data_IF_089034305417
#
_entry.id   IF_089034305417
#
_cell.length_a   1.000
_cell.length_b   1.000
_cell.length_c   1.000
_cell.angle_alpha   90.00
_cell.angle_beta   90.00
_cell.angle_gamma   90.00
#
_symmetry.space_group_name_H-M   'P 1'
#
loop_
_entity.id
_entity.type
_entity.pdbx_description
1 polymer ?
#
# COMPACT_ATOMS: atom_id res chain seq x y z
N UNK A 1 -28.47 -2.16 11.84
CA UNK A 1 -27.92 -3.79 12.45
C UNK A 1 -28.69 -4.52 13.21
N UNK A 2 -29.17 -5.76 13.51
CA UNK A 2 -30.71 -5.90 13.65
C UNK A 2 -29.81 -6.90 14.53
N UNK A 3 -29.19 -7.31 15.45
CA UNK A 3 -28.69 -8.43 16.37
C UNK A 3 -28.70 -7.50 18.12
N UNK A 4 -28.31 -8.57 18.98
CA UNK A 4 -28.80 -7.54 20.52
C UNK A 4 -27.78 -7.33 20.80
N UNK A 5 -26.10 -7.21 19.54
CA UNK A 5 -24.91 -6.75 19.78
C UNK A 5 -24.75 -5.92 19.53
N UNK A 6 -25.87 -5.16 18.51
CA UNK A 6 -25.71 -3.88 17.73
C UNK A 6 -25.87 -2.71 17.85
N UNK A 7 -26.30 -2.14 19.25
CA UNK A 7 -26.01 -1.26 20.29
C UNK A 7 -24.17 -0.98 20.14
N UNK A 8 -23.87 -1.97 20.90
CA UNK A 8 -22.53 -2.30 21.47
C UNK A 8 -21.95 -2.15 20.45
N UNK A 9 -21.91 -2.84 19.20
CA UNK A 9 -20.83 -2.50 17.92
C UNK A 9 -21.05 -0.92 17.52
N UNK A 10 -22.42 -0.40 17.31
CA UNK A 10 -22.29 1.11 17.18
C UNK A 10 -21.65 2.17 18.33
N UNK A 11 -21.42 1.77 19.61
CA UNK A 11 -20.71 2.40 20.69
C UNK A 11 -19.43 2.27 20.43
N UNK A 12 -18.81 0.95 19.91
CA UNK A 12 -17.34 0.44 19.89
C UNK A 12 -16.92 1.38 18.54
N UNK A 13 -17.89 1.80 17.62
CA UNK A 13 -17.10 2.07 16.33
C UNK A 13 -17.59 4.12 16.70
N UNK A 14 -18.31 4.58 17.51
CA UNK A 14 -18.18 5.57 17.62
C UNK A 14 -17.08 6.44 18.34
N UNK A 15 -16.63 5.18 19.49
CA UNK A 15 -15.65 5.36 20.33
C UNK A 15 -14.46 5.40 19.67
N UNK A 16 -14.19 4.47 18.55
CA UNK A 16 -13.13 4.50 18.03
C UNK A 16 -12.83 5.83 16.98
N UNK A 17 -14.28 6.37 16.73
CA UNK A 17 -14.34 7.79 16.08
C UNK A 17 -13.78 8.99 16.55
N UNK A 18 -14.19 9.24 17.94
CA UNK A 18 -13.67 10.12 18.76
C UNK A 18 -12.24 10.09 19.18
N UNK A 19 -11.48 9.15 19.32
CA UNK A 19 -10.37 8.88 19.11
C UNK A 19 -9.27 9.43 17.56
N UNK A 20 -10.13 10.29 16.88
CA UNK A 20 -9.64 10.25 15.81
C UNK A 20 -9.41 9.31 15.22
N UNK A 21 -9.58 7.61 15.06
CA UNK A 21 -9.59 6.99 14.27
C UNK A 21 -10.48 6.58 13.34
N UNK A 22 -10.03 6.17 12.06
CA UNK A 22 -10.84 5.49 11.17
C UNK A 22 -11.54 4.31 11.50
N UNK A 23 -12.98 4.42 10.64
CA UNK A 23 -14.00 2.69 11.44
C UNK A 23 -13.78 2.00 9.84
N UNK A 24 -13.29 2.75 8.93
CA UNK A 24 -13.25 1.74 7.71
C UNK A 24 -12.62 0.47 7.22
N UNK A 25 -11.92 0.41 8.56
CA UNK A 25 -11.40 -1.34 8.52
C UNK A 25 -12.54 -1.97 9.33
N UNK A 26 -13.06 -1.56 10.15
CA UNK A 26 -14.34 -2.47 10.94
C UNK A 26 -15.40 -2.76 11.07
N UNK A 27 -15.73 -1.31 10.27
CA UNK A 27 -17.42 -0.85 10.04
C UNK A 27 -17.80 -2.24 9.00
N UNK A 28 -17.07 -2.77 7.73
CA UNK A 28 -17.81 -3.57 7.47
C UNK A 28 -17.86 -5.27 8.06
N UNK A 29 -16.66 -5.33 8.58
CA UNK A 29 -16.83 -6.61 9.34
C UNK A 29 -17.82 -6.70 10.47
N UNK A 30 -17.93 -5.74 11.13
CA UNK A 30 -19.02 -5.83 12.41
C UNK A 30 -20.26 -5.40 11.63
N UNK A 31 -20.66 -5.02 10.58
CA UNK A 31 -21.95 -5.34 10.69
C UNK A 31 -21.50 -6.30 9.69
N UNK A 32 -21.29 -7.26 9.15
CA UNK A 32 -21.14 -8.87 8.68
C UNK A 32 -21.72 -9.77 10.22
N UNK A 33 -20.55 -9.32 10.90
CA UNK A 33 -20.94 -9.65 12.27
C UNK A 33 -22.44 -9.85 13.02
N UNK A 34 -22.98 -8.51 12.54
CA UNK A 34 -24.59 -8.27 13.36
C UNK A 34 -24.92 -8.72 12.79
N UNK A 35 -25.51 -9.01 11.32
CA UNK A 35 -26.03 -9.76 10.18
C UNK A 35 -26.16 -11.14 11.13
N UNK A 36 -24.72 -12.08 10.94
CA UNK A 36 -24.70 -13.43 11.56
C UNK A 36 -25.22 -13.83 12.99
N UNK A 37 -24.88 -12.66 13.68
CA UNK A 37 -25.51 -12.54 15.13
C UNK A 37 -27.21 -12.46 14.98
N UNK A 38 -27.37 -11.60 14.29
CA UNK A 38 -28.87 -11.72 14.26
C UNK A 38 -29.39 -12.78 13.69
N UNK A 39 -29.34 -13.84 12.65
CA UNK A 39 -29.18 -15.21 12.06
C UNK A 39 -28.78 -16.16 12.80
N UNK A 40 -27.91 -16.46 13.32
CA UNK A 40 -27.68 -17.25 13.95
C UNK A 40 -27.20 -17.56 15.72
N UNK A 41 -27.42 -16.73 16.14
CA UNK A 41 -27.63 -16.38 17.51
C UNK A 41 -28.74 -15.29 18.37
N UNK A 42 -29.65 -15.12 18.02
CA UNK A 42 -30.69 -14.03 18.23
C UNK A 42 -30.83 -13.73 19.38
N UNK A 43 -30.68 -14.52 21.02
CA UNK A 43 -30.27 -14.91 21.82
C UNK A 43 -29.21 -14.24 22.92
N UNK A 44 -28.47 -13.92 21.31
CA UNK A 44 -26.84 -13.41 22.33
C UNK A 44 -26.60 -12.20 22.72
N UNK A 45 -26.31 -11.73 23.89
CA UNK A 45 -26.14 -10.43 24.26
C UNK A 45 -24.75 -10.31 24.42
N UNK A 46 -23.70 -11.68 24.58
CA UNK A 46 -22.31 -11.16 24.76
C UNK A 46 -21.74 -11.80 23.33
N UNK A 47 -20.47 -11.05 23.35
CA UNK A 47 -19.31 -11.62 22.52
C UNK A 47 -18.89 -13.12 23.02
N UNK A 48 -19.36 -14.34 22.95
CA UNK A 48 -18.83 -15.47 23.27
C UNK A 48 -18.31 -16.18 22.53
N UNK A 49 -16.91 -16.87 23.38
CA UNK A 49 -16.12 -17.76 22.30
C UNK A 49 -16.35 -18.51 20.94
N UNK A 50 -17.31 -19.28 21.43
CA UNK A 50 -18.26 -20.03 20.50
C UNK A 50 -18.70 -19.02 19.22
N UNK A 51 -19.73 -18.22 19.45
CA UNK A 51 -19.74 -17.03 18.53
C UNK A 51 -18.86 -16.83 17.81
N UNK A 52 -17.45 -15.80 18.25
CA UNK A 52 -16.57 -15.31 17.73
C UNK A 52 -15.25 -16.65 16.66
N UNK A 53 -15.60 -17.49 17.31
CA UNK A 53 -15.11 -19.31 16.10
C UNK A 53 -15.61 -19.71 15.11
N UNK A 54 -17.26 -19.47 15.46
CA UNK A 54 -18.56 -19.95 14.19
C UNK A 54 -18.07 -19.07 13.48
N UNK A 55 -18.38 -17.33 13.59
CA UNK A 55 -18.13 -16.32 12.35
C UNK A 55 -16.95 -16.40 11.91
N UNK A 56 -15.31 -16.58 12.17
CA UNK A 56 -14.67 -16.31 11.69
C UNK A 56 -14.05 -17.54 10.99
N UNK A 57 -14.34 -18.79 11.54
CA UNK A 57 -14.37 -20.24 10.21
C UNK A 57 -15.48 -19.92 9.17
N UNK A 58 -16.50 -19.42 9.31
CA UNK A 58 -17.41 -18.86 8.48
C UNK A 58 -17.03 -18.18 7.08
N UNK A 59 -16.29 -17.49 7.66
CA UNK A 59 -15.29 -16.34 6.62
C UNK A 59 -13.92 -16.53 6.06
N UNK A 60 -13.78 -18.08 6.68
CA UNK A 60 -12.13 -18.40 6.26
C UNK A 60 -12.38 -19.22 4.68
N UNK A 61 -13.40 -19.58 4.57
CA UNK A 61 -13.59 -20.48 3.82
C UNK A 61 -13.31 -19.54 2.06
N UNK A 62 -13.05 -18.14 2.13
CA UNK A 62 -13.38 -16.97 1.49
C UNK A 62 -11.24 -16.89 1.21
N UNK A 63 -11.04 -16.43 1.98
CA UNK A 63 -8.96 -16.24 1.55
C UNK A 63 -8.73 -16.02 3.05
N UNK A 64 -7.36 -16.47 3.24
CA UNK A 64 -6.98 -15.94 4.38
C UNK A 64 -6.31 -14.60 4.86
N UNK A 65 -6.52 -13.51 4.32
CA UNK A 65 -6.34 -12.45 4.71
C UNK A 65 -7.68 -11.80 5.09
N UNK A 66 -9.27 -12.78 4.79
CA UNK A 66 -10.46 -12.32 5.52
C UNK A 66 -10.48 -12.35 6.88
N UNK A 67 -10.28 -13.69 6.82
CA UNK A 67 -10.08 -14.08 8.87
C UNK A 67 -9.39 -13.47 9.34
N UNK A 68 -7.91 -13.13 8.95
CA UNK A 68 -7.11 -11.80 9.62
C UNK A 68 -8.11 -10.90 9.72
N UNK A 69 -8.87 -10.04 8.88
CA UNK A 69 -9.46 -8.85 9.19
C UNK A 69 -10.11 -9.04 10.12
N UNK A 70 -11.46 -10.32 9.99
CA UNK A 70 -12.59 -10.92 11.08
C UNK A 70 -11.88 -10.65 12.40
N UNK A 71 -11.11 -11.28 12.52
CA UNK A 71 -10.09 -11.55 14.02
C UNK A 71 -10.25 -10.03 14.58
N UNK A 72 -9.37 -8.97 13.67
CA UNK A 72 -8.78 -8.13 14.45
C UNK A 72 -10.24 -7.29 14.58
N UNK A 73 -11.23 -7.02 13.69
CA UNK A 73 -12.83 -6.36 14.08
C UNK A 73 -13.17 -7.22 16.05
N UNK A 74 -13.04 -8.24 15.99
CA UNK A 74 -13.61 -9.11 16.91
C UNK A 74 -12.84 -8.62 18.44
N UNK A 75 -11.04 -8.66 18.02
CA UNK A 75 -10.41 -8.20 18.89
C UNK A 75 -10.72 -7.00 19.40
N UNK A 76 -11.12 -5.74 18.54
CA UNK A 76 -11.54 -4.49 18.37
C UNK A 76 -12.84 -5.00 19.25
N UNK A 77 -13.71 -5.10 18.87
CA UNK A 77 -15.05 -4.69 19.64
C UNK A 77 -14.63 -5.86 21.28
N UNK A 78 -14.21 -6.73 21.03
CA UNK A 78 -13.70 -7.61 22.17
C UNK A 78 -12.77 -6.57 23.57
N UNK A 79 -11.99 -6.43 23.23
CA UNK A 79 -11.32 -5.46 24.03
C UNK A 79 -11.77 -4.17 24.34
N UNK A 80 -12.61 -3.48 23.43
CA UNK A 80 -13.82 -2.23 23.70
C UNK A 80 -14.80 -2.71 25.09
N UNK A 81 -15.43 -3.61 24.83
CA UNK A 81 -16.18 -4.30 25.70
C UNK A 81 -15.64 -4.66 26.91
N UNK A 82 -14.37 -5.33 27.14
CA UNK A 82 -13.81 -5.52 28.13
C UNK A 82 -13.61 -4.12 28.70
N UNK A 83 -13.36 -3.66 28.51
CA UNK A 83 -12.70 -1.84 28.83
C UNK A 83 -13.94 -1.72 29.44
N UNK A 84 -15.24 -1.51 28.73
CA UNK A 84 -16.74 -1.21 29.74
C UNK A 84 -17.04 -1.67 30.90
N UNK A 85 -15.99 -2.99 30.67
CA UNK A 85 -16.87 -3.88 32.24
C UNK A 85 -17.53 -5.01 31.44
N UNK A 86 -17.91 -5.11 30.08
CA UNK A 86 -18.47 -6.29 29.94
C UNK A 86 -17.85 -7.43 29.97
N UNK A 87 -18.60 -8.76 29.90
CA UNK A 87 -17.72 -10.15 29.55
C UNK A 87 -17.79 -10.04 28.07
N UNK A 88 -16.49 -10.07 27.45
CA UNK A 88 -15.87 -10.56 25.81
C UNK A 88 -15.02 -11.40 25.52
N UNK A 89 -15.37 -12.29 24.71
CA UNK A 89 -13.88 -12.88 23.93
C UNK A 89 -13.09 -12.49 23.51
N UNK A 90 -11.47 -12.70 23.66
CA UNK A 90 -10.73 -11.99 22.54
C UNK A 90 -9.79 -13.18 21.93
N UNK A 91 -9.41 -13.00 20.55
CA UNK A 91 -8.50 -13.59 20.37
C UNK A 91 -6.59 -13.66 20.44
N UNK A 92 -6.24 -14.49 21.18
CA UNK A 92 -5.03 -14.41 21.77
C UNK A 92 -3.96 -14.25 20.74
N UNK A 93 -3.09 -13.53 20.72
CA UNK A 93 -2.37 -13.01 19.67
C UNK A 93 -1.55 -13.85 18.97
N UNK A 94 -1.03 -14.79 19.92
CA UNK A 94 -0.87 -16.26 19.19
C UNK A 94 -1.40 -17.12 17.57
N UNK A 95 -3.02 -16.56 17.72
CA UNK A 95 -4.30 -16.66 16.74
C UNK A 95 -4.04 -16.06 15.53
N UNK A 96 -3.10 -15.37 15.28
CA UNK A 96 -3.23 -14.66 14.02
C UNK A 96 -2.61 -15.99 13.36
N UNK A 97 -3.40 -15.63 11.99
CA UNK A 97 -3.11 -16.73 10.79
C UNK A 97 -1.76 -16.10 10.66
N UNK A 98 -1.06 -16.90 10.02
CA UNK A 98 0.36 -16.88 9.11
C UNK A 98 -0.01 -16.04 8.15
N UNK A 99 0.76 -14.63 8.20
CA UNK A 99 0.77 -13.80 7.01
C UNK A 99 2.05 -13.97 6.04
N UNK A 100 1.07 -14.48 5.10
CA UNK A 100 1.89 -14.53 4.11
C UNK A 100 2.73 -13.09 3.37
N UNK A 101 4.01 -13.10 3.49
CA UNK A 101 4.30 -11.38 3.13
C UNK A 101 4.64 -11.54 1.47
N UNK A 102 3.93 -11.65 0.56
CA UNK A 102 4.18 -11.74 -0.63
C UNK A 102 5.44 -10.59 -0.61
N UNK A 103 6.76 -11.62 -1.36
CA UNK A 103 8.10 -10.59 -1.61
C UNK A 103 7.78 -9.67 -2.94
N UNK A 104 7.91 -8.14 -2.21
CA UNK A 104 8.00 -7.25 -3.18
C UNK A 104 8.81 -7.65 -4.79
N UNK A 105 8.10 -7.38 -5.49
CA UNK A 105 8.71 -7.50 -7.11
C UNK A 105 9.90 -6.40 -7.68
N UNK A 106 10.99 -6.82 -7.81
CA UNK A 106 12.18 -6.02 -8.24
C UNK A 106 12.35 -5.43 -9.13
N UNK A 107 11.70 -4.53 -10.39
CA UNK A 107 11.95 -4.57 -11.51
C UNK A 107 13.52 -4.27 -12.01
N UNK A 108 14.03 -5.12 -13.21
CA UNK A 108 14.78 -4.42 -14.01
C UNK A 108 14.87 -3.15 -14.60
N UNK A 109 15.84 -2.75 -15.08
CA UNK A 109 15.87 -1.35 -15.90
C UNK A 109 15.07 -1.59 -17.15
N UNK A 110 15.69 -2.72 -17.72
CA UNK A 110 14.50 -3.10 -19.15
C UNK A 110 13.82 -3.02 -19.00
N UNK A 111 12.96 -4.07 -18.14
CA UNK A 111 11.58 -3.88 -17.42
C UNK A 111 10.85 -2.43 -17.11
N UNK A 112 11.47 -1.86 -16.20
CA UNK A 112 10.74 -0.32 -16.45
C UNK A 112 10.83 0.69 -17.82
N UNK A 113 11.81 0.00 -18.40
CA UNK A 113 12.14 1.06 -19.89
C UNK A 113 10.42 0.27 -20.71
N UNK A 114 10.43 -1.48 -20.43
CA UNK A 114 9.30 -1.44 -21.57
C UNK A 114 8.11 -1.46 -21.19
N UNK A 115 8.11 -1.33 -19.35
CA UNK A 115 6.49 -1.04 -19.20
C UNK A 115 6.38 0.69 -18.99
N UNK A 116 7.43 1.30 -19.21
CA UNK A 116 7.46 2.89 -19.48
C UNK A 116 6.71 3.07 -20.88
N UNK A 117 7.58 2.57 -21.73
CA UNK A 117 6.72 2.56 -23.27
C UNK A 117 5.43 2.06 -23.49
N UNK A 118 5.10 1.02 -22.84
CA UNK A 118 4.09 0.20 -22.44
C UNK A 118 2.80 1.17 -22.56
N UNK A 119 3.11 1.94 -20.82
CA UNK A 119 2.67 3.61 -20.73
C UNK A 119 2.24 4.66 -21.34
N UNK A 120 3.27 4.67 -22.23
CA UNK A 120 2.92 6.04 -23.22
C UNK A 120 2.23 5.92 -24.46
N UNK A 121 2.24 4.28 -24.81
CA UNK A 121 1.35 4.02 -26.00
C UNK A 121 0.14 3.12 -25.49
N UNK A 122 -0.77 4.05 -24.06
CA UNK A 122 -1.46 3.52 -23.51
C UNK A 122 -2.85 3.67 -24.07
N UNK A 123 -3.58 3.07 -24.72
CA UNK A 123 -5.04 3.27 -25.21
C UNK A 123 -5.70 4.30 -25.25
N UNK A 124 -6.04 4.78 -26.32
CA UNK A 124 -7.43 5.85 -25.87
C UNK A 124 -8.66 5.66 -26.02
N UNK A 125 -9.85 5.91 -24.81
CA UNK A 125 -10.95 5.32 -24.28
C UNK A 125 -11.90 6.38 -24.11
N UNK A 126 -12.67 6.14 -25.36
CA UNK A 126 -13.97 7.50 -25.55
C UNK A 126 -14.58 7.83 -24.15
N UNK A 127 -14.83 6.23 -23.08
CA UNK A 127 -15.57 6.69 -21.32
C UNK A 127 -14.15 7.11 -20.63
N UNK A 128 -13.08 7.45 -21.13
CA UNK A 128 -11.82 7.93 -19.84
C UNK A 128 -11.27 8.48 -20.69
N UNK A 129 -11.39 9.51 -21.45
CA UNK A 129 -10.39 10.46 -22.60
C UNK A 129 -8.97 10.70 -21.57
N UNK A 130 -9.19 10.92 -20.23
CA UNK A 130 -7.61 11.55 -20.04
C UNK A 130 -6.58 10.43 -19.80
N UNK A 131 -7.34 9.19 -19.68
CA UNK A 131 -6.79 7.88 -19.15
C UNK A 131 -5.22 7.66 -19.65
N UNK A 132 -5.46 7.78 -21.11
CA UNK A 132 -4.24 7.48 -21.61
C UNK A 132 -2.66 8.95 -21.97
N UNK A 133 -3.18 9.83 -21.30
CA UNK A 133 -2.28 10.99 -20.95
C UNK A 133 -2.47 10.57 -19.34
N UNK A 134 -2.87 9.89 -18.45
CA UNK A 134 -2.73 9.99 -16.87
C UNK A 134 -1.87 8.94 -16.97
N UNK A 135 -1.79 8.00 -17.26
CA UNK A 135 -1.01 6.32 -17.33
C UNK A 135 0.06 6.34 -17.42
N UNK A 136 1.18 7.37 -18.46
CA UNK A 136 2.59 7.88 -18.36
C UNK A 136 2.43 8.40 -17.26
N UNK A 137 2.38 9.31 -16.92
CA UNK A 137 2.12 10.31 -15.83
C UNK A 137 2.79 9.72 -14.53
N UNK A 138 1.14 9.26 -14.12
CA UNK A 138 1.10 9.14 -12.59
C UNK A 138 2.01 7.79 -12.26
N UNK A 139 2.30 6.73 -13.08
CA UNK A 139 3.17 5.77 -12.55
C UNK A 139 4.54 6.26 -12.50
N UNK A 140 5.05 7.26 -13.59
CA UNK A 140 6.52 7.87 -13.43
C UNK A 140 6.35 8.81 -12.36
N UNK A 141 5.41 9.04 -11.55
CA UNK A 141 5.26 9.61 -10.35
C UNK A 141 5.39 8.95 -9.22
N UNK A 142 4.83 7.78 -9.31
CA UNK A 142 4.96 6.84 -8.39
C UNK A 142 6.08 6.19 -8.27
N UNK A 143 6.71 6.06 -9.64
CA UNK A 143 8.19 5.60 -9.17
C UNK A 143 9.45 6.54 -8.86
N UNK A 144 9.33 7.88 -9.67
CA UNK A 144 10.49 8.52 -9.00
C UNK A 144 10.32 9.26 -7.72
N UNK A 145 8.91 9.29 -7.54
CA UNK A 145 8.79 9.88 -6.14
C UNK A 145 8.48 8.72 -4.59
N UNK A 146 8.67 7.91 -5.11
CA UNK A 146 8.40 6.88 -4.33
C UNK A 146 7.07 6.71 -3.39
N UNK A 147 6.08 7.55 -4.14
CA UNK A 147 4.76 7.46 -3.65
C UNK A 147 4.31 6.38 -3.29
N UNK A 148 3.20 5.81 -2.38
CA UNK A 148 2.19 4.77 -2.19
C UNK A 148 1.07 5.15 -2.96
N UNK A 149 0.50 3.66 -4.01
CA UNK A 149 -0.56 4.06 -5.37
C UNK A 149 -1.23 4.88 -4.73
N UNK A 150 -2.20 4.80 -3.60
CA UNK A 150 -3.04 5.35 -3.08
C UNK A 150 -2.86 6.95 -3.05
N UNK A 151 -1.10 7.23 -2.88
CA UNK A 151 -1.12 8.82 -2.58
C UNK A 151 -0.88 9.70 -4.19
N UNK A 152 -0.63 8.54 -4.96
CA UNK A 152 -0.18 8.98 -6.41
C UNK A 152 -1.56 8.95 -6.99
N UNK A 153 -2.51 8.07 -6.57
CA UNK A 153 -3.91 8.12 -7.52
C UNK A 153 -4.64 8.85 -7.01
N UNK A 154 -4.67 9.37 -5.83
CA UNK A 154 -5.26 10.62 -4.90
C UNK A 154 -4.84 11.79 -4.90
N UNK A 155 -3.74 12.21 -5.75
CA UNK A 155 -3.24 13.29 -5.48
C UNK A 155 -4.02 14.27 -5.63
N UNK A 156 -4.03 15.48 -4.82
CA UNK A 156 -5.09 16.89 -5.52
C UNK A 156 -4.19 17.53 -5.98
N UNK A 157 -5.14 18.38 -6.61
CA UNK A 157 -4.18 19.88 -7.39
C UNK A 157 -3.66 20.75 -6.47
N UNK A 158 -4.19 21.28 -5.59
CA UNK A 158 -3.90 22.23 -4.64
C UNK A 158 -2.50 21.23 -3.82
N UNK A 159 -2.24 20.41 -3.53
CA UNK A 159 -0.99 19.50 -3.10
C UNK A 159 0.16 19.36 -3.98
N UNK A 160 0.22 20.07 -5.28
CA UNK A 160 1.29 19.89 -6.14
C UNK A 160 1.86 21.36 -6.89
N UNK A 161 2.53 22.21 -6.65
CA UNK A 161 3.29 22.59 -6.83
C UNK A 161 4.24 23.13 -8.03
N UNK A 162 3.61 23.11 -9.46
CA UNK A 162 3.95 23.36 -10.84
C UNK A 162 5.36 24.12 -11.36
N UNK A 163 5.37 25.44 -10.13
CA UNK A 163 6.41 25.94 -10.41
C UNK A 163 7.93 26.14 -9.62
N UNK A 164 7.56 24.95 -8.14
CA UNK A 164 8.67 24.70 -8.13
C UNK A 164 8.77 23.18 -7.80
N UNK A 165 7.92 22.15 -8.03
CA UNK A 165 7.98 20.69 -8.38
C UNK A 165 7.68 20.23 -6.92
N UNK A 166 7.24 20.66 -5.81
CA UNK A 166 6.88 20.32 -4.66
C UNK A 166 5.88 19.52 -4.79
N UNK A 167 5.77 18.64 -4.13
CA UNK A 167 4.16 17.65 -4.00
C UNK A 167 4.04 17.46 -2.01
N UNK A 168 2.86 18.18 -1.60
CA UNK A 168 2.60 17.71 -0.58
C UNK A 168 1.51 16.51 -0.44
N UNK A 169 2.59 15.37 0.52
CA UNK A 169 1.33 14.42 0.80
C UNK A 169 1.14 14.42 1.83
N UNK A 170 -0.48 14.70 1.91
CA UNK A 170 -1.50 14.68 3.38
C UNK A 170 -2.19 13.50 3.33
N UNK A 171 -3.20 13.29 4.21
CA UNK A 171 -4.07 12.03 4.29
C UNK A 171 -3.37 10.76 4.44
N UNK A 172 -2.17 10.82 4.82
CA UNK A 172 -1.58 9.75 5.20
C UNK A 172 -1.86 8.52 6.35
N UNK A 173 -1.83 7.50 6.55
CA UNK A 173 -1.94 6.18 7.24
C UNK A 173 -1.99 6.47 8.32
N UNK A 174 -0.85 7.16 9.14
CA UNK A 174 -0.61 8.09 10.08
C UNK A 174 -0.89 9.39 10.39
N UNK A 175 -1.55 9.65 10.13
CA UNK A 175 -1.40 11.54 9.71
C UNK A 175 0.09 11.92 9.65
N UNK A 176 1.09 11.44 8.70
CA UNK A 176 2.41 12.40 8.66
C UNK A 176 2.34 13.14 7.09
N UNK A 177 2.01 13.96 7.40
CA UNK A 177 2.10 15.07 6.07
C UNK A 177 3.49 14.88 6.08
N UNK A 178 3.75 15.37 4.56
CA UNK A 178 4.92 15.10 4.13
C UNK A 178 5.75 16.09 2.78
N UNK A 179 6.27 16.92 2.59
CA UNK A 179 6.95 17.66 1.37
C UNK A 179 7.62 16.48 1.08
N UNK A 180 7.45 16.21 -0.38
CA UNK A 180 8.66 15.96 -1.61
C UNK A 180 8.44 16.52 -2.77
N UNK A 181 9.79 16.73 -3.79
CA UNK A 181 10.40 17.44 -4.72
C UNK A 181 10.09 16.35 -5.93
N UNK A 182 10.26 16.52 -6.88
CA UNK A 182 10.21 15.97 -8.29
C UNK A 182 11.61 16.52 -8.64
N UNK A 183 11.84 15.48 -9.67
CA UNK A 183 12.86 16.18 -10.93
C UNK A 183 12.44 16.79 -12.01
N UNK A 184 13.59 17.48 -12.76
CA UNK A 184 13.17 18.39 -13.27
C UNK A 184 12.13 17.96 -14.35
N UNK A 185 12.50 16.51 -15.08
CA UNK A 185 12.07 15.40 -16.02
C UNK A 185 10.83 15.41 -15.35
N UNK A 186 10.57 14.97 -14.13
CA UNK A 186 9.07 14.51 -14.00
C UNK A 186 8.17 16.06 -13.67
N UNK A 187 8.73 17.23 -13.19
CA UNK A 187 8.29 18.27 -13.09
C UNK A 187 7.38 19.02 -14.68
N UNK A 188 8.82 19.09 -15.84
CA UNK A 188 7.80 19.19 -16.94
C UNK A 188 6.94 18.30 -17.26
N UNK A 189 7.26 16.80 -17.28
CA UNK A 189 6.00 15.84 -17.89
C UNK A 189 4.61 16.30 -17.02
N UNK A 190 4.90 16.16 -15.91
CA UNK A 190 3.47 16.89 -15.16
C UNK A 190 2.98 18.24 -15.85
N UNK A 191 3.59 19.56 -16.07
CA UNK A 191 3.53 20.26 -16.40
C UNK A 191 2.65 20.19 -17.96
N UNK A 192 3.23 19.26 -18.93
CA UNK A 192 2.59 18.94 -20.21
C UNK A 192 1.42 17.61 -19.91
N UNK A 193 1.21 17.36 -18.73
CA UNK A 193 -0.10 16.85 -18.56
C UNK A 193 -0.66 17.69 -18.38
N UNK A 194 -0.71 18.51 -17.51
CA UNK A 194 -2.16 19.63 -16.47
C UNK A 194 -1.78 20.83 -17.82
N UNK A 195 -1.05 20.94 -18.69
CA UNK A 195 -1.94 21.53 -19.66
C UNK A 195 -3.05 20.99 -20.62
N UNK A 196 -2.95 19.39 -20.70
CA UNK A 196 -3.82 19.09 -21.54
C UNK A 196 -5.08 18.31 -20.42
N UNK A 197 -4.85 18.59 -19.47
CA UNK A 197 -6.24 18.64 -18.39
C UNK A 197 -6.64 19.46 -18.42
N UNK A 198 -6.01 21.19 -17.82
CA UNK A 198 -7.05 22.29 -18.15
C UNK A 198 -7.51 22.48 -19.15
N UNK A 199 -6.62 22.16 -20.70
CA UNK A 199 -7.55 21.95 -21.55
C UNK A 199 -9.08 21.38 -21.68
N UNK A 200 -9.37 20.41 -21.16
CA UNK A 200 -10.47 19.05 -21.00
C UNK A 200 -11.39 19.46 -19.84
N UNK A 201 -12.58 20.48 -20.81
CA UNK A 201 -13.62 21.02 -19.84
C UNK A 201 -14.10 20.38 -18.62
N UNK A 202 -14.38 19.02 -19.62
CA UNK A 202 -15.47 18.04 -18.59
C UNK A 202 -14.26 18.03 -16.77
N UNK A 203 -13.20 18.10 -16.90
CA UNK A 203 -12.27 17.84 -15.55
C UNK A 203 -11.55 19.24 -14.98
N UNK A 204 -12.22 20.04 -15.37
CA UNK A 204 -11.97 21.40 -14.94
C UNK A 204 -12.19 21.18 -12.96
N UNK A 205 -13.39 20.85 -12.85
CA UNK A 205 -13.67 21.04 -11.52
C UNK A 205 -13.41 20.12 -10.60
N UNK A 206 -12.75 19.49 -11.16
CA UNK A 206 -12.25 18.37 -10.53
C UNK A 206 -11.06 18.75 -9.58
N UNK A 207 -11.27 18.41 -8.46
CA UNK A 207 -10.03 18.80 -6.88
C UNK A 207 -8.63 17.84 -7.22
N UNK A 208 -8.65 16.82 -8.23
CA UNK A 208 -7.39 15.21 -8.64
C UNK A 208 -6.71 15.74 -9.41
N UNK A 209 -5.11 15.67 -9.11
CA UNK A 209 -4.50 16.07 -10.21
C UNK A 209 -4.82 14.90 -10.96
N UNK A 210 -5.21 13.53 -10.98
CA UNK A 210 -5.21 12.79 -12.21
C UNK A 210 -7.31 11.93 -11.73
N UNK A 211 -8.04 12.69 -12.44
CA UNK A 211 -9.21 12.62 -12.60
C UNK A 211 -9.73 11.55 -12.94
N UNK A 212 -10.73 10.66 -12.43
CA UNK A 212 -11.62 9.68 -13.09
C UNK A 212 -12.61 10.45 -13.99
N UNK A 213 -13.29 9.42 -14.99
CA UNK A 213 -14.33 10.29 -15.71
C UNK A 213 -15.55 10.79 -15.04
N UNK A 214 -15.65 10.53 -13.69
CA UNK A 214 -16.68 10.75 -12.73
C UNK A 214 -16.31 12.37 -12.01
N UNK A 215 -14.88 13.00 -12.32
CA UNK A 215 -14.52 13.78 -11.63
C UNK A 215 -13.65 13.61 -10.19
N UNK A 216 -14.03 12.36 -9.84
CA UNK A 216 -13.51 11.91 -8.44
C UNK A 216 -11.70 11.11 -9.12
N UNK A 217 -10.97 10.93 -8.09
CA UNK A 217 -9.87 9.61 -8.52
C UNK A 217 -10.55 8.06 -8.71
N UNK A 218 -9.48 7.80 -9.60
CA UNK A 218 -9.91 6.52 -9.92
C UNK A 218 -9.66 5.07 -8.50
N UNK A 219 -11.01 4.38 -8.55
CA UNK A 219 -11.01 3.43 -7.94
C UNK A 219 -9.21 2.32 -7.76
N UNK A 220 -9.12 1.59 -6.68
CA UNK A 220 -8.03 0.67 -6.66
C UNK A 220 -8.03 -0.09 -7.73
N UNK A 221 -8.88 -0.36 -7.67
CA UNK A 221 -8.90 -1.71 -8.90
C UNK A 221 -8.69 -1.41 -10.12
N UNK A 222 -9.83 -0.31 -10.62
CA UNK A 222 -9.08 0.36 -11.81
C UNK A 222 -7.90 1.02 -12.16
N UNK A 223 -7.33 1.44 -11.09
CA UNK A 223 -5.74 1.69 -11.39
C UNK A 223 -4.71 0.64 -11.36
N UNK A 224 -5.28 -0.62 -10.36
CA UNK A 224 -4.24 -2.16 -10.57
C UNK A 224 -4.66 -2.78 -11.80
N UNK A 225 -5.70 -2.56 -12.88
CA UNK A 225 -6.49 -2.93 -13.91
C UNK A 225 -5.04 -2.18 -14.99
N UNK A 226 -5.18 -0.71 -15.05
CA UNK A 226 -3.95 0.07 -16.14
C UNK A 226 -2.70 -0.74 -15.72
N UNK A 227 -3.05 -0.31 -14.36
CA UNK A 227 -0.88 -1.06 -14.92
C UNK A 227 -0.36 -2.81 -15.05
N UNK A 228 -1.51 -3.49 -14.65
CA UNK A 228 -1.54 -4.98 -15.21
C UNK A 228 -1.28 -5.17 -16.91
N UNK A 229 -2.27 -3.60 -17.61
CA UNK A 229 -2.39 -3.75 -18.97
C UNK A 229 -1.49 -3.34 -19.55
N UNK A 230 -0.56 -2.38 -18.55
CA UNK A 230 0.89 -1.70 -19.17
C UNK A 230 1.99 -2.95 -18.92
N UNK A 231 2.09 -3.91 -18.04
CA UNK A 231 2.78 -4.74 -17.92
C UNK A 231 2.48 -5.97 -18.83
N UNK A 232 0.74 -5.85 -19.03
CA UNK A 232 0.79 -7.17 -20.24
C UNK A 232 1.21 -6.74 -21.54
N UNK A 233 1.24 -5.19 -21.79
CA UNK A 233 1.67 -5.13 -23.15
C UNK A 233 3.52 -4.92 -23.01
N UNK A 234 3.96 -4.71 -22.11
CA UNK A 234 5.73 -4.91 -22.19
C UNK A 234 6.05 -6.11 -21.76
N UNK A 235 5.38 -6.82 -21.90
CA UNK A 235 6.11 -8.59 -22.00
C UNK A 235 5.14 -9.58 -22.71
N UNK A 236 4.89 -8.88 -24.63
CA UNK A 236 4.34 -9.90 -25.61
C UNK A 236 4.48 -11.15 -25.89
N UNK A 237 3.96 -11.95 -25.36
CA UNK A 237 4.27 -13.58 -25.64
C UNK A 237 5.00 -14.28 -24.49
N UNK A 238 4.65 -13.47 -23.23
CA UNK A 238 4.85 -14.33 -22.19
C UNK A 238 3.95 -14.93 -20.81
N UNK A 239 3.34 -15.94 -21.48
CA UNK A 239 2.00 -16.77 -20.69
C UNK A 239 2.27 -16.78 -19.13
N UNK A 240 3.29 -17.06 -18.58
CA UNK A 240 3.69 -16.82 -17.27
C UNK A 240 3.89 -15.66 -16.50
N UNK A 241 3.75 -14.42 -16.87
CA UNK A 241 4.02 -13.15 -16.37
C UNK A 241 4.07 -13.34 -14.46
N UNK A 242 5.17 -12.74 -14.03
CA UNK A 242 5.04 -12.19 -12.64
C UNK A 242 4.19 -11.42 -12.30
N UNK A 243 3.15 -11.68 -11.41
CA UNK A 243 2.48 -10.63 -10.89
C UNK A 243 3.17 -9.47 -9.92
N UNK A 244 3.04 -8.93 -10.52
CA UNK A 244 3.53 -7.59 -10.16
C UNK A 244 2.64 -6.71 -9.68
N UNK A 245 2.81 -5.64 -8.38
CA UNK A 245 1.56 -4.52 -8.28
C UNK A 245 2.38 -3.30 -8.65
N UNK A 246 1.68 -1.96 -8.24
CA UNK A 246 1.92 -0.69 -8.52
C UNK A 246 2.90 -0.31 -7.40
N UNK A 247 2.48 -0.74 -6.19
CA UNK A 247 3.10 -0.76 -4.88
C UNK A 247 5.03 -1.41 -5.52
N UNK A 248 4.74 -2.22 -5.99
CA UNK A 248 6.36 -2.48 -6.59
C UNK A 248 7.44 -1.76 -6.85
N UNK A 249 7.08 -0.49 -7.83
CA UNK A 249 7.35 0.74 -8.13
C UNK A 249 8.27 1.61 -7.24
N UNK A 250 7.27 1.93 -6.07
CA UNK A 250 7.60 2.15 -4.48
C UNK A 250 9.16 1.86 -4.09
N UNK A 251 8.67 0.51 -4.16
CA UNK A 251 9.79 -0.96 -4.14
C UNK A 251 11.42 -0.82 -4.94
N UNK A 252 11.01 -0.65 -6.10
CA UNK A 252 12.09 -0.01 -6.75
C UNK A 252 12.70 0.96 -7.31
N UNK A 253 11.94 2.02 -6.89
CA UNK A 253 12.63 3.36 -5.75
C UNK A 253 13.58 2.94 -4.82
N UNK A 254 13.02 2.72 -3.74
CA UNK A 254 13.64 2.48 -2.77
C UNK A 254 15.13 1.87 -2.46
N UNK A 255 15.03 1.03 -3.30
CA UNK A 255 16.05 0.04 -4.11
C UNK A 255 17.27 0.78 -4.94
N UNK A 256 16.51 1.78 -5.87
CA UNK A 256 17.41 2.25 -7.05
C UNK A 256 18.09 3.59 -5.92
N UNK A 257 17.23 4.22 -4.68
CA UNK A 257 17.83 5.18 -4.11
C UNK A 257 19.03 4.36 -3.03
N UNK A 258 18.83 3.28 -2.42
CA UNK A 258 20.03 2.03 -1.34
C UNK A 258 21.02 2.55 -2.52
N UNK A 259 21.22 1.72 -3.99
CA UNK A 259 22.03 0.96 -4.56
C UNK A 259 23.08 2.31 -4.94
N UNK A 260 22.07 3.49 -5.31
CA UNK A 260 22.67 4.64 -5.57
C UNK A 260 23.77 5.42 -4.25
N UNK A 261 23.30 5.36 -2.77
CA UNK A 261 23.88 5.26 -1.84
C UNK A 261 25.01 4.63 -1.70
N UNK A 262 25.56 3.11 -1.93
CA UNK A 262 26.02 1.99 -1.80
C UNK A 262 27.34 2.60 -2.96
N UNK A 263 27.05 2.42 -4.02
CA UNK A 263 27.90 2.81 -5.26
C UNK A 263 28.26 4.61 -4.88
N UNK A 264 27.83 5.50 -4.27
CA UNK A 264 28.42 6.32 -3.87
C UNK A 264 29.32 6.57 -2.17
N UNK A 265 29.45 5.51 -1.80
CA UNK A 265 30.10 4.52 -0.57
C UNK A 265 29.32 5.61 0.31
N UNK A 266 28.38 5.73 1.00
CA UNK A 266 27.48 6.56 2.06
C UNK A 266 27.02 4.98 3.24
N UNK A 267 27.23 5.99 4.13
CA UNK A 267 26.77 4.39 5.21
C UNK A 267 25.07 4.32 5.10
N UNK A 268 25.05 4.03 4.75
CA UNK A 268 23.42 3.50 4.94
C UNK A 268 22.69 3.41 5.63
N UNK A 269 23.32 2.96 6.66
CA UNK A 269 22.30 3.27 8.01
C UNK A 269 22.43 4.35 8.35
N UNK A 270 23.48 5.41 8.71
CA UNK A 270 23.59 6.66 8.57
C UNK A 270 22.32 7.65 7.45
N UNK A 271 22.02 6.77 6.37
CA UNK A 271 21.08 7.05 5.58
C UNK A 271 19.60 7.08 5.49
N UNK A 272 19.40 5.61 6.13
CA UNK A 272 18.05 4.85 6.17
C UNK A 272 16.96 5.82 7.25
N UNK A 273 17.23 7.38 7.69
CA UNK A 273 15.84 7.92 8.30
C UNK A 273 15.59 8.90 7.68
N UNK A 274 16.41 9.25 6.74
CA UNK A 274 16.28 10.12 5.29
C UNK A 274 15.11 9.24 4.77
N UNK A 275 15.76 8.43 4.12
CA UNK A 275 14.55 7.45 3.25
C UNK A 275 13.49 7.10 4.24
N UNK A 276 13.49 7.26 5.13
CA UNK A 276 12.32 6.41 6.07
C UNK A 276 11.22 7.99 6.16
N UNK A 277 11.64 9.40 6.61
CA UNK A 277 11.67 10.44 6.37
C UNK A 277 10.70 10.94 5.10
N UNK A 278 11.51 10.39 4.11
CA UNK A 278 11.01 10.71 2.50
C UNK A 278 9.90 9.75 2.11
N UNK A 279 10.03 8.53 2.55
CA UNK A 279 8.54 7.51 2.41
C UNK A 279 7.76 7.76 3.22
N UNK A 280 8.35 8.24 4.28
CA UNK A 280 6.89 8.77 5.07
C UNK A 280 6.40 6.99 5.82
N UNK A 281 7.50 5.97 6.27
CA UNK A 281 7.28 5.12 7.04
C UNK A 281 6.60 5.24 8.56
N UNK A 282 6.29 4.76 8.95
CA UNK A 282 6.03 4.84 10.50
C UNK A 282 7.43 4.79 11.17
N UNK A 283 8.10 3.58 10.88
CA UNK A 283 9.21 2.60 11.59
C UNK A 283 10.11 2.34 10.49
N UNK A 284 11.28 2.21 11.25
CA UNK A 284 12.61 1.76 10.62
C UNK A 284 12.87 0.91 9.72
N UNK A 285 11.91 -0.44 10.59
CA UNK A 285 12.15 -1.89 10.20
C UNK A 285 11.34 -1.71 8.80
N UNK A 286 10.43 -0.89 8.13
CA UNK A 286 9.88 -0.97 7.01
C UNK A 286 10.44 -0.32 6.18
N UNK A 287 12.10 0.24 6.48
CA UNK A 287 12.82 0.64 5.34
C UNK A 287 13.99 -0.37 5.41
N UNK A 288 14.12 -0.67 6.46
CA UNK A 288 15.80 -2.12 6.75
C UNK A 288 14.81 -3.08 5.76
N UNK A 289 13.53 -3.32 5.30
CA UNK A 289 13.61 -4.54 4.82
C UNK A 289 13.79 -4.70 3.20
N UNK A 290 14.29 -2.94 2.78
CA UNK A 290 14.59 -3.14 1.54
C UNK A 290 16.03 -3.40 1.48
N UNK A 291 17.05 -3.10 2.50
CA UNK A 291 18.76 -3.73 2.69
C UNK A 291 18.10 -4.80 2.52
N UNK A 292 17.50 -5.96 3.07
CA UNK A 292 17.36 -7.37 2.17
C UNK A 292 17.15 -7.57 1.60
N UNK A 293 16.61 -6.76 0.33
CA UNK A 293 16.44 -7.14 -0.99
C UNK A 293 17.62 -6.72 -2.16
N UNK A 294 18.61 -6.94 -1.10
CA UNK A 294 19.87 -5.92 -2.03
C UNK A 294 20.77 -7.28 -1.76
N UNK A 295 21.05 -8.13 -1.78
CA UNK A 295 22.07 -9.22 -1.52
C UNK A 295 23.54 -8.78 -2.71
N UNK A 296 23.54 -8.22 -3.48
CA UNK A 296 24.37 -7.84 -4.50
C UNK A 296 25.47 -6.67 -3.76
N UNK A 297 24.18 -6.00 -3.43
CA UNK A 297 24.58 -4.61 -2.39
C UNK A 297 25.04 -4.81 -0.85
N UNK A 298 24.95 -5.50 -0.35
CA UNK A 298 25.12 -6.04 0.93
C UNK A 298 27.25 -6.42 0.67
N UNK A 299 27.29 -7.13 -0.21
CA UNK A 299 28.40 -7.70 -0.41
C UNK A 299 29.70 -6.39 -0.79
N UNK A 300 28.98 -4.95 -1.48
CA UNK A 300 29.48 -3.86 -1.51
C UNK A 300 29.35 -2.72 -0.24
N UNK A 301 28.91 -3.26 1.11
CA UNK A 301 28.50 -2.12 1.50
C UNK A 301 30.08 -2.19 2.48
N UNK A 302 30.74 -0.89 2.42
CA UNK A 302 32.38 -0.86 3.30
C UNK A 302 31.65 -1.09 4.85
N UNK A 303 31.08 -1.35 4.93
CA UNK A 303 30.92 -1.29 6.90
C UNK A 303 30.96 -2.85 6.99
N UNK A 304 30.75 -3.80 6.37
CA UNK A 304 31.20 -5.31 6.35
C UNK A 304 32.43 -5.54 6.44
N UNK A 305 33.55 -6.22 6.60
CA UNK A 305 34.58 -6.94 6.58
C UNK A 305 34.31 -8.45 6.38
N UNK A 306 33.97 -8.61 5.46
CA UNK A 306 33.94 -9.83 4.75
C UNK A 306 34.58 -11.14 4.88
N UNK A 307 35.73 -11.00 4.37
CA UNK A 307 37.00 -11.07 4.74
C UNK A 307 37.29 -11.69 6.41
N UNK A 308 37.19 -10.80 7.25
CA UNK A 308 36.96 -11.66 8.63
C UNK A 308 35.57 -12.08 9.18
N UNK A 309 34.63 -12.14 8.35
CA UNK A 309 33.48 -13.31 8.54
C UNK A 309 33.72 -14.71 7.82
N UNK A 310 34.64 -14.80 6.83
CA UNK A 310 34.53 -16.16 6.36
C UNK A 310 35.24 -16.99 7.27
N UNK A 311 35.94 -16.33 8.18
CA UNK A 311 36.59 -17.70 9.16
C UNK A 311 35.60 -17.51 10.29
N UNK A 312 34.50 -17.64 10.10
CA UNK A 312 33.12 -17.37 11.51
C UNK A 312 32.26 -18.33 10.96
N UNK A 313 32.10 -18.27 9.51
CA UNK A 313 31.45 -19.58 9.08
C UNK A 313 31.71 -20.84 9.05
N UNK A 314 31.27 -21.53 9.81
CA UNK A 314 31.85 -23.32 9.82
C UNK A 314 31.35 -23.53 8.23
N UNK A 315 32.78 -24.46 7.82
CA UNK A 315 32.14 -24.87 6.48
C UNK A 315 31.26 -25.98 6.68
N UNK A 316 30.46 -25.92 5.84
CA UNK A 316 29.23 -27.10 5.68
C UNK A 316 29.78 -28.32 5.04
N UNK A 317 30.79 -29.20 5.71
CA UNK A 317 30.50 -30.38 4.99
C UNK A 317 29.47 -31.01 4.14
N UNK A 318 30.16 -31.14 2.84
CA UNK A 318 29.03 -31.69 1.61
C UNK A 318 29.05 -33.02 2.42
N UNK A 319 28.33 -33.82 2.58
CA UNK A 319 27.96 -34.94 3.14
C UNK A 319 27.78 -35.66 1.81
N UNK A 320 28.78 -36.65 0.96
CA UNK A 320 27.99 -37.23 -0.48
C UNK A 320 27.04 -38.43 -0.46
#
# INVERSE_FOLDING_TARGET
>A
MKSLLAEKIQAALAYRQSLGKSTKSYAPYLRNLDAFCAENYPGETCLTKELAWTWVHQASHIKSGRMKNCISAINFLGQYLLAIGENAYVFPDSFAPYRYHPHPYVFTDEELSRLFAAADSFPYCPQSPLRHKIVPVVFRLIYTCGLRPGEGRSLKKKHINLDTGEVFITDTKFDKDRLIVMSDDMLSLCRKYDAVRAAATSFRQSEYFFPAPGGNCYSRNAFSQMFQQCWKAANPGIHNLPRVRVYDLRHRFASAVLNRWTDEKRDLYAMLPYLRAYMGHYDLSATEHYIHLLPDNLVKSSGVFWAAMESIIPEVEKNE
#
